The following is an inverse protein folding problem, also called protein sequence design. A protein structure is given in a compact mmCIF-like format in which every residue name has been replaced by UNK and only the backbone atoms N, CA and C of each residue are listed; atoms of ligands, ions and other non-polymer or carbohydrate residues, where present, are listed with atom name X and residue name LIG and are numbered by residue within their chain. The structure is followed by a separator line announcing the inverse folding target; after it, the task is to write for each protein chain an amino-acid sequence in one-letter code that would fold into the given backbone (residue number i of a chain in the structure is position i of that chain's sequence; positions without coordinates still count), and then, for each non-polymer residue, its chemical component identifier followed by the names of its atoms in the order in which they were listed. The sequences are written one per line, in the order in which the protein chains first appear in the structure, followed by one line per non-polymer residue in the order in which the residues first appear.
data_IF_089573399626
#
_entry.id   IF_089573399626
#
_cell.length_a   1.000
_cell.length_b   1.000
_cell.length_c   1.000
_cell.angle_alpha   90.00
_cell.angle_beta   90.00
_cell.angle_gamma   90.00
#
_symmetry.space_group_name_H-M   'P 1'
#
loop_
_entity.id
_entity.type
_entity.pdbx_description
1 polymer ?
#
# COMPACT_ATOMS: atom_id res chain seq x y z
N UNK A 1 -19.27 15.08 -5.57
CA UNK A 1 -17.99 15.53 -5.64
C UNK A 1 -17.31 16.47 -5.20
N UNK A 2 -15.91 17.22 -4.65
CA UNK A 2 -15.56 18.09 -4.17
C UNK A 2 -14.21 17.71 -3.30
N UNK A 3 -13.09 18.65 -3.46
CA UNK A 3 -11.90 18.91 -2.23
C UNK A 3 -12.03 18.26 -1.15
N UNK A 4 -11.45 17.10 -0.94
CA UNK A 4 -11.62 16.15 0.73
C UNK A 4 -10.19 16.36 1.46
N UNK A 5 -9.95 17.52 2.12
CA UNK A 5 -8.85 17.97 3.08
C UNK A 5 -8.67 16.50 3.75
N UNK A 6 -9.24 16.16 4.44
CA UNK A 6 -9.08 14.91 4.60
C UNK A 6 -8.93 13.49 4.19
N UNK A 7 -9.79 13.52 3.20
CA UNK A 7 -9.24 12.35 2.25
C UNK A 7 -7.49 12.36 1.58
N UNK A 8 -6.95 13.80 1.58
CA UNK A 8 -6.14 14.23 0.74
C UNK A 8 -5.26 13.81 2.15
N UNK A 9 -5.10 14.07 3.07
CA UNK A 9 -4.33 13.57 4.35
C UNK A 9 -4.33 12.51 4.25
N UNK A 10 -5.44 11.25 4.06
CA UNK A 10 -5.42 9.69 4.31
C UNK A 10 -4.38 9.19 3.24
N UNK A 11 -4.84 9.94 2.11
CA UNK A 11 -3.99 10.06 0.72
C UNK A 11 -2.56 10.24 0.99
N UNK A 12 -2.17 11.04 1.58
CA UNK A 12 -0.45 11.61 1.72
C UNK A 12 -0.20 10.49 2.95
N UNK A 13 -0.56 10.14 3.93
CA UNK A 13 -0.20 9.12 5.11
C UNK A 13 -0.03 8.19 4.49
N UNK A 14 -0.56 7.28 3.78
CA UNK A 14 -0.99 5.99 3.14
C UNK A 14 0.59 6.03 1.84
N UNK A 15 0.72 7.45 1.21
CA UNK A 15 1.50 7.26 -0.37
C UNK A 15 2.46 7.93 0.65
N UNK A 16 2.97 8.48 1.36
CA UNK A 16 4.57 8.78 2.13
C UNK A 16 5.56 7.68 1.76
N UNK A 17 5.80 6.66 2.79
CA UNK A 17 6.10 5.65 2.53
C UNK A 17 6.59 5.35 1.29
N UNK A 18 6.05 5.14 0.55
CA UNK A 18 5.95 4.77 -0.82
C UNK A 18 7.41 5.39 -1.24
N UNK A 19 7.16 6.97 -1.19
CA UNK A 19 8.38 8.14 -1.49
C UNK A 19 9.31 7.93 -1.11
N UNK A 20 9.55 7.44 -0.10
CA UNK A 20 10.94 6.92 0.76
C UNK A 20 12.13 6.18 0.14
N UNK A 21 11.42 5.24 -1.21
CA UNK A 21 11.96 4.46 -1.35
C UNK A 21 12.68 4.93 -2.80
N UNK A 22 12.62 6.11 -3.27
CA UNK A 22 13.16 6.89 -4.23
C UNK A 22 14.38 7.96 -3.25
N UNK A 23 14.16 7.83 -2.46
CA UNK A 23 15.55 8.70 -1.35
C UNK A 23 16.33 7.05 -0.90
N UNK A 24 16.10 5.96 -0.88
CA UNK A 24 16.02 4.79 0.24
C UNK A 24 16.35 3.85 -0.97
N UNK A 25 17.28 3.96 -1.99
CA UNK A 25 16.48 2.39 -3.45
C UNK A 25 17.03 1.48 -2.21
N UNK A 26 16.32 -0.23 -3.29
CA UNK A 26 16.82 -1.49 -2.50
C UNK A 26 18.52 -1.51 -2.84
N UNK A 27 19.24 -1.96 -2.05
CA UNK A 27 20.61 -2.92 -2.61
C UNK A 27 20.31 -3.90 -2.42
N UNK A 28 21.39 -4.82 -3.37
CA UNK A 28 21.08 -5.96 -3.76
C UNK A 28 19.93 -6.61 -4.78
N UNK A 29 19.09 -5.55 -4.72
CA UNK A 29 18.22 -5.76 -5.89
C UNK A 29 18.36 -6.52 -7.41
N UNK A 30 17.79 -7.45 -7.53
CA UNK A 30 17.93 -8.92 -9.01
C UNK A 30 18.44 -7.21 -9.72
N UNK A 31 19.30 -7.66 -11.13
CA UNK A 31 19.38 -6.95 -11.95
C UNK A 31 18.50 -7.36 -13.14
N UNK A 32 17.37 -7.99 -13.06
CA UNK A 32 16.16 -7.84 -13.78
C UNK A 32 15.23 -8.04 -12.35
N UNK A 33 14.12 -6.79 -12.10
CA UNK A 33 12.97 -6.23 -11.50
C UNK A 33 12.00 -7.47 -12.71
N UNK A 34 11.18 -8.38 -12.42
CA UNK A 34 10.17 -8.72 -13.23
C UNK A 34 8.78 -8.69 -12.23
N UNK A 35 8.15 -8.49 -12.51
CA UNK A 35 6.69 -8.27 -12.82
C UNK A 35 6.08 -9.50 -12.52
N UNK A 36 4.40 -10.07 -12.40
CA UNK A 36 3.71 -11.14 -12.04
C UNK A 36 3.22 -10.82 -13.67
N UNK A 37 2.81 -9.99 -14.14
CA UNK A 37 2.59 -9.72 -15.42
C UNK A 37 1.73 -8.17 -15.44
N UNK A 38 1.74 -8.21 -17.51
CA UNK A 38 1.61 -6.41 -17.60
C UNK A 38 -0.08 -6.16 -16.62
N UNK A 39 -0.46 -7.36 -16.87
CA UNK A 39 -2.37 -7.06 -16.57
C UNK A 39 -2.18 -6.40 -15.12
N UNK A 40 -1.67 -7.43 -14.20
CA UNK A 40 -1.46 -7.03 -12.38
C UNK A 40 -0.93 -5.60 -12.25
N UNK A 41 0.39 -5.44 -13.05
CA UNK A 41 1.13 -4.09 -12.97
C UNK A 41 -0.47 -2.93 -13.27
N UNK A 42 -0.78 -3.29 -14.58
CA UNK A 42 -1.86 -2.32 -14.85
C UNK A 42 -2.86 -2.31 -13.57
N UNK A 43 -3.55 -2.94 -13.42
CA UNK A 43 -4.67 -3.41 -12.48
C UNK A 43 -3.76 -2.40 -11.09
N UNK A 44 -2.24 -3.05 -10.31
CA UNK A 44 -1.92 -1.96 -9.76
C UNK A 44 -1.73 -0.31 -9.68
N UNK A 45 -0.98 0.10 -10.88
CA UNK A 45 -1.32 1.15 -11.02
C UNK A 45 -3.01 2.07 -11.26
N UNK A 46 -3.94 1.57 -12.33
CA UNK A 46 -5.36 2.19 -12.05
C UNK A 46 -5.64 1.96 -10.38
N UNK A 47 -6.03 1.10 -9.95
CA UNK A 47 -6.27 1.06 -7.68
C UNK A 47 -4.88 1.96 -7.35
N UNK A 48 -4.27 2.26 -7.74
CA UNK A 48 -3.57 3.26 -6.99
C UNK A 48 -3.72 4.56 -7.47
N UNK A 49 -3.81 5.13 -8.19
CA UNK A 49 -3.86 6.54 -9.10
C UNK A 49 -5.16 6.52 -8.73
N UNK A 50 -6.54 6.08 -9.38
CA UNK A 50 -7.81 5.53 -8.44
C UNK A 50 -7.97 6.22 -6.90
N UNK A 51 -7.21 4.98 -6.30
CA UNK A 51 -7.70 5.16 -4.45
C UNK A 51 -7.46 6.75 -4.12
N UNK A 52 -6.07 7.72 -4.60
CA UNK A 52 -5.87 8.61 -4.37
C UNK A 52 -6.56 9.29 -4.94
N UNK A 53 -7.10 9.48 -6.31
CA UNK A 53 -7.99 10.55 -6.40
C UNK A 53 -9.75 10.83 -6.20
N UNK A 54 -9.94 9.65 -6.08
CA UNK A 54 -11.39 9.23 -5.00
C UNK A 54 -11.02 9.79 -3.75
N UNK A 55 -9.71 9.67 -3.05
CA UNK A 55 -10.03 10.07 -1.70
C UNK A 55 -9.85 12.04 -1.71
N UNK A 56 -8.69 12.46 -2.63
CA UNK A 56 -8.97 13.66 -3.23
C UNK A 56 -10.53 14.38 -3.39
N UNK A 57 -11.03 13.90 -4.41
CA UNK A 57 -12.35 14.17 -4.34
C UNK A 57 -13.57 14.15 -4.00
N UNK A 58 -13.26 13.03 -2.78
CA UNK A 58 -14.35 12.72 -1.97
C UNK A 58 -15.02 13.24 -1.03
N UNK A 59 -15.14 14.69 -0.96
CA UNK A 59 -15.31 15.55 0.29
C UNK A 59 -16.50 15.25 0.86
N UNK A 60 -17.77 15.00 0.45
CA UNK A 60 -18.81 14.52 1.41
C UNK A 60 -18.58 13.16 2.42
N UNK A 61 -17.91 12.51 1.24
CA UNK A 61 -17.44 10.90 2.30
C UNK A 61 -16.66 11.43 3.62
N UNK A 62 -15.78 12.12 3.32
CA UNK A 62 -15.32 12.39 4.46
C UNK A 62 -15.16 13.29 5.48
N UNK A 63 -16.11 14.68 4.97
CA UNK A 63 -16.07 15.41 5.91
C UNK A 63 -16.89 16.02 7.09
N UNK A 64 -17.16 14.32 7.55
CA UNK A 64 -17.96 14.15 8.88
C UNK A 64 -17.51 12.89 9.40
N UNK A 65 -16.36 12.55 8.77
CA UNK A 65 -15.55 11.53 9.94
C UNK A 65 -15.78 11.58 10.99
N UNK A 66 -16.44 10.44 11.53
CA UNK A 66 -16.03 9.82 13.12
C UNK A 66 -15.45 8.86 13.42
N UNK A 67 -14.55 9.21 14.41
CA UNK A 67 -13.34 8.58 15.08
C UNK A 67 -14.21 6.90 15.70
N UNK A 68 -14.15 5.88 14.38
CA UNK A 68 -14.72 4.85 15.24
C UNK A 68 -13.49 3.62 14.64
N UNK A 69 -14.00 2.66 15.31
CA UNK A 69 -12.98 0.96 15.33
C UNK A 69 -12.37 1.25 13.50
N UNK A 70 -13.09 1.55 12.61
CA UNK A 70 -12.06 1.35 11.21
C UNK A 70 -11.10 2.46 10.90
N UNK A 71 -11.49 3.85 11.64
CA UNK A 71 -10.43 4.44 12.16
C UNK A 71 -9.33 4.12 12.74
N UNK A 72 -9.59 3.28 14.11
CA UNK A 72 -8.28 2.39 14.72
C UNK A 72 -7.62 1.62 13.53
N UNK A 73 -8.66 0.69 13.06
CA UNK A 73 -7.92 -0.37 12.11
C UNK A 73 -6.96 0.37 10.84
N UNK A 74 -7.52 1.28 10.69
CA UNK A 74 -6.62 2.20 9.55
C UNK A 74 -5.47 2.46 9.79
N UNK A 75 -5.42 3.52 11.05
CA UNK A 75 -4.23 3.83 11.80
C UNK A 75 -3.61 2.90 12.32
N UNK A 76 -3.67 2.17 12.96
CA UNK A 76 -3.01 0.43 12.98
C UNK A 76 -2.23 -0.24 11.82
N UNK A 77 -2.92 0.13 10.81
CA UNK A 77 -1.85 -0.25 9.55
C UNK A 77 -1.53 0.34 8.77
N UNK A 78 -1.11 1.69 8.97
CA UNK A 78 -0.73 2.88 8.50
C UNK A 78 0.58 2.43 9.27
N UNK A 79 0.58 2.79 11.08
CA UNK A 79 1.25 2.79 11.69
C UNK A 79 2.83 1.67 11.78
N UNK A 80 2.23 0.54 11.25
CA UNK A 80 2.64 -1.12 10.93
C UNK A 80 3.54 -0.89 9.42
N UNK A 81 2.64 -0.33 8.60
CA UNK A 81 3.37 -0.15 7.25
C UNK A 81 4.94 0.74 7.28
N UNK A 82 4.79 1.84 8.25
CA UNK A 82 5.77 2.82 8.94
C UNK A 82 6.93 1.87 9.46
N UNK A 83 6.33 1.52 10.42
CA UNK A 83 7.56 0.52 11.40
C UNK A 83 8.35 -0.30 10.69
N UNK A 84 7.84 -0.76 9.29
CA UNK A 84 8.65 -1.79 7.88
C UNK A 84 9.34 -0.98 7.27
N UNK A 85 8.91 0.16 7.11
CA UNK A 85 9.79 1.63 6.24
C UNK A 85 11.21 1.51 7.05
N UNK A 86 10.66 1.85 8.29
CA UNK A 86 12.09 2.24 9.37
C UNK A 86 12.70 0.93 9.53
N UNK A 87 12.33 -0.28 9.78
CA UNK A 87 12.96 -1.32 9.85
C UNK A 87 13.76 -1.33 8.54
N UNK A 88 13.53 -1.38 7.19
CA UNK A 88 14.00 -1.49 6.08
C UNK A 88 15.10 -0.36 5.52
N UNK A 89 15.09 0.74 6.12
CA UNK A 89 16.09 2.08 5.94
C UNK A 89 16.97 1.46 6.77
N UNK A 90 16.63 1.41 8.73
CA UNK A 90 17.81 1.08 9.40
C UNK A 90 18.85 -0.21 8.83
N UNK A 91 17.67 -1.51 8.62
CA UNK A 91 18.57 -2.32 8.51
C UNK A 91 19.50 -2.45 6.76
N UNK A 92 19.66 -1.18 6.52
CA UNK A 92 20.70 -0.92 5.33
C UNK A 92 20.13 -1.47 3.93
N UNK A 93 18.78 -1.23 3.67
CA UNK A 93 17.80 -1.52 2.56
C UNK A 93 18.00 -1.85 2.01
N UNK A 94 18.10 -3.53 2.37
CA UNK A 94 18.63 -4.54 1.55
C UNK A 94 17.11 -5.12 0.92
N UNK A 95 17.09 -5.35 -0.10
CA UNK A 95 15.49 -5.67 -0.91
C UNK A 95 15.10 -6.64 -0.80
N UNK A 96 15.56 -7.92 0.37
CA UNK A 96 15.12 -8.74 0.80
C UNK A 96 13.73 -8.04 1.65
N UNK A 97 14.30 -7.39 2.59
CA UNK A 97 13.22 -6.84 3.35
C UNK A 97 12.17 -6.27 3.19
N UNK A 98 12.20 -6.39 1.72
CA UNK A 98 11.00 -5.35 1.72
C UNK A 98 10.19 -6.16 1.14
N UNK A 99 9.96 -7.69 1.04
CA UNK A 99 9.43 -8.69 1.09
C UNK A 99 9.18 -9.75 1.78
N UNK A 100 10.21 -9.72 2.92
CA UNK A 100 10.34 -10.36 4.23
C UNK A 100 8.54 -10.62 5.06
N UNK A 101 8.42 -11.65 5.42
CA UNK A 101 7.42 -12.13 5.82
C UNK A 101 7.72 -11.13 7.41
N UNK A 102 6.39 -10.66 7.97
CA UNK A 102 6.34 -10.52 9.27
C UNK A 102 5.55 -11.79 10.01
N UNK A 103 5.95 -12.70 10.94
CA UNK A 103 5.04 -13.48 11.62
C UNK A 103 4.45 -14.25 10.75
N UNK A 104 3.05 -13.83 10.29
CA UNK A 104 2.11 -15.09 9.40
C UNK A 104 1.83 -14.32 8.46
N UNK A 105 2.37 -12.91 8.04
CA UNK A 105 1.98 -12.02 7.02
C UNK A 105 2.87 -12.07 6.18
N UNK A 106 2.70 -12.71 5.24
CA UNK A 106 3.92 -13.51 3.91
C UNK A 106 4.60 -11.92 3.54
N UNK A 107 3.85 -10.73 3.33
CA UNK A 107 3.85 -9.71 2.34
C UNK A 107 3.30 -8.50 2.92
N UNK A 108 4.14 -8.23 4.04
CA UNK A 108 3.67 -6.87 4.92
C UNK A 108 3.37 -5.52 4.36
N UNK A 109 4.82 -5.54 3.88
CA UNK A 109 4.82 -4.29 2.85
C UNK A 109 3.40 -4.03 1.81
N UNK A 110 2.64 -4.50 1.34
CA UNK A 110 2.17 -5.11 0.48
C UNK A 110 0.22 -4.87 1.09
N UNK A 111 0.54 -5.58 2.10
CA UNK A 111 -1.16 -5.83 2.55
C UNK A 111 -1.30 -4.92 3.51
N UNK A 112 -0.54 -3.96 4.56
CA UNK A 112 -1.10 -2.78 5.05
C UNK A 112 -1.50 -1.70 4.34
N UNK A 113 -0.79 -1.09 3.50
CA UNK A 113 -1.03 0.09 3.01
C UNK A 113 -2.53 -0.42 1.98
N UNK A 114 -2.88 -1.54 1.09
CA UNK A 114 -4.06 -1.45 0.94
C UNK A 114 -5.40 -2.23 1.81
N UNK A 115 -5.11 -2.64 3.15
CA UNK A 115 -5.58 -2.80 4.14
C UNK A 115 -5.96 -1.31 4.60
N UNK A 116 -5.35 -0.38 4.54
CA UNK A 116 -5.19 1.02 4.85
C UNK A 116 -6.36 1.84 3.80
N UNK A 117 -5.93 1.97 2.63
CA UNK A 117 -7.22 2.35 1.65
C UNK A 117 -8.84 1.59 2.20
N UNK A 118 -8.51 0.22 2.14
CA UNK A 118 -9.80 -0.64 2.35
C UNK A 118 -10.51 0.10 3.62
N UNK A 119 -9.90 0.08 4.96
CA UNK A 119 -10.70 0.88 5.80
C UNK A 119 -11.04 2.15 5.74
N UNK A 120 -10.20 3.06 4.89
CA UNK A 120 -10.51 4.08 4.02
C UNK A 120 -11.76 4.12 3.51
N UNK A 121 -12.16 3.36 2.42
CA UNK A 121 -13.41 3.42 1.97
C UNK A 121 -14.65 2.89 2.85
N UNK A 122 -14.30 1.51 4.06
CA UNK A 122 -15.56 1.51 4.77
C UNK A 122 -15.29 2.51 5.62
N UNK A 123 -15.03 3.53 5.81
CA UNK A 123 -15.18 4.59 6.55
C UNK A 123 -15.70 5.98 5.87
N UNK A 124 -15.39 6.13 4.49
CA UNK A 124 -15.88 7.27 3.90
C UNK A 124 -17.29 6.45 3.18
N UNK A 125 -17.40 5.36 3.08
CA UNK A 125 -18.58 4.82 2.69
C UNK A 125 -18.54 4.80 1.12
N UNK A 126 -17.56 4.80 0.37
CA UNK A 126 -17.34 5.57 -1.10
C UNK A 126 -17.45 3.67 -1.45
N UNK A 127 -18.35 3.14 -2.57
CA UNK A 127 -17.97 1.98 -3.51
C UNK A 127 -17.30 2.11 -4.30
N UNK A 128 -17.01 3.73 -4.23
CA UNK A 128 -15.99 3.58 -5.56
C UNK A 128 -14.42 3.49 -5.49
N UNK A 129 -14.20 3.98 -4.04
CA UNK A 129 -12.83 3.58 -3.15
C UNK A 129 -13.02 2.40 -2.74
N UNK A 130 -13.78 1.27 -2.46
CA UNK A 130 -14.11 -0.24 -2.52
C UNK A 130 -13.59 -0.58 -3.97
N UNK A 131 -13.91 -0.29 -4.90
CA UNK A 131 -13.68 -0.96 -6.15
C UNK A 131 -12.37 -0.91 -6.49
N UNK A 132 -11.95 0.47 -6.46
CA UNK A 132 -10.17 0.15 -6.86
C UNK A 132 -9.34 -0.38 -5.81
N UNK A 133 -9.41 -0.20 -4.75
CA UNK A 133 -9.17 -1.32 -3.19
C UNK A 133 -9.14 -2.57 -3.36
N UNK A 134 -10.04 -3.31 -4.75
CA UNK A 134 -9.55 -4.33 -5.05
C UNK A 134 -8.81 -4.23 -6.21
N UNK A 135 -8.80 -3.82 -7.25
CA UNK A 135 -8.20 -3.35 -8.20
C UNK A 135 -6.17 -3.40 -7.81
N UNK A 136 -6.18 -2.54 -6.58
CA UNK A 136 -4.83 -2.59 -5.96
C UNK A 136 -4.33 -3.53 -5.70
N UNK A 137 -5.25 -4.43 -4.80
CA UNK A 137 -5.30 -5.64 -3.95
C UNK A 137 -4.48 -6.32 -4.91
N UNK A 138 -5.52 -6.53 -6.02
CA UNK A 138 -5.33 -7.90 -7.18
C UNK A 138 -3.11 -7.81 -7.22
N UNK A 139 -3.52 -6.40 -7.91
CA UNK A 139 -2.66 -6.33 -8.96
C UNK A 139 -1.26 -5.92 -7.67
N UNK A 140 -1.37 -5.41 -6.58
CA UNK A 140 -0.43 -5.24 -5.93
C UNK A 140 0.02 -6.65 -4.82
N UNK A 141 -0.87 -7.15 -4.99
CA UNK A 141 -0.19 -8.56 -4.02
C UNK A 141 0.12 -9.22 -5.31
N UNK A 142 -0.32 -9.71 -5.98
CA UNK A 142 0.66 -10.83 -7.14
C UNK A 142 1.61 -10.28 -7.64
N UNK A 143 1.65 -9.35 -8.00
CA UNK A 143 3.28 -8.84 -8.12
C UNK A 143 4.21 -8.88 -7.31
N UNK A 144 3.96 -8.22 -6.13
CA UNK A 144 4.88 -8.70 -4.74
C UNK A 144 4.97 -10.24 -3.99
N UNK A 145 3.62 -10.76 -4.71
CA UNK A 145 3.95 -12.29 -4.13
C UNK A 145 5.30 -13.06 -5.01
N UNK A 146 5.09 -12.75 -6.50
CA UNK A 146 6.15 -13.09 -7.69
C UNK A 146 7.30 -12.71 -7.60
N UNK A 147 7.81 -11.23 -6.68
CA UNK A 147 8.73 -11.02 -6.31
C UNK A 147 9.17 -11.67 -5.03
N UNK A 148 8.57 -12.33 -4.07
CA UNK A 148 8.71 -13.07 -2.50
C UNK A 148 9.16 -14.49 -3.65
N UNK A 149 8.48 -15.08 -3.85
CA UNK A 149 8.40 -16.27 -4.74
C UNK A 149 9.60 -16.19 -5.57
N UNK A 150 10.37 -15.51 -6.06
CA UNK A 150 12.06 -15.05 -6.85
C UNK A 150 12.63 -14.64 -5.67
N UNK A 151 12.93 -14.17 -5.12
CA UNK A 151 14.12 -14.46 -3.55
C UNK A 151 14.33 -15.24 -3.29
N UNK A 152 13.02 -15.85 -2.46
CA UNK A 152 13.38 -17.50 -1.91
C UNK A 152 13.72 -19.03 -3.24
N UNK A 153 13.13 -18.53 -4.13
CA UNK A 153 14.21 -19.96 -4.95
C UNK A 153 15.60 -19.17 -5.20
N UNK A 154 16.25 -17.82 -5.40
CA UNK A 154 17.36 -17.69 -5.42
C UNK A 154 18.43 -17.65 -3.93
N UNK A 155 17.74 -18.10 -3.00
CA UNK A 155 18.24 -18.27 -1.78
C UNK A 155 18.24 -19.68 -1.40
N UNK A 156 18.09 -20.77 -1.67
CA UNK A 156 18.03 -22.00 -1.98
C UNK A 156 18.75 -22.61 -3.30
#
# INVERSE_FOLDING_TARGET
MGFSMIGTMIAIAIFIPNLLMIKFPPNNAPKVLKDAGIIFTVLERIGQVGCILILVISKNNFEKLTINIWTVFMGFCILIYYFLWARYIVKGQEYKLLWEPLSFIPIPMAVFPVGAFLFAAILGKSIWLGILVVFLGIGHFANSWYSYKELKKNHI
#
